data_IF_681899286133
#
_entry.id   IF_681899286133
#
_cell.length_a   1.000
_cell.length_b   1.000
_cell.length_c   1.000
_cell.angle_alpha   90.00
_cell.angle_beta   90.00
_cell.angle_gamma   90.00
#
_symmetry.space_group_name_H-M   'P 1'
#
loop_
_entity.id
_entity.type
_entity.pdbx_description
1 polymer ?
#
# COMPACT_ATOMS: atom_id res chain seq x y z
N UNK A 1 1.32 -9.35 -18.77
CA UNK A 1 1.93 -8.08 -17.78
C UNK A 1 2.00 -6.84 -18.26
N UNK A 2 1.76 -6.01 -17.42
CA UNK A 2 1.59 -4.48 -17.75
C UNK A 2 3.05 -3.53 -17.92
N UNK A 3 3.33 -3.23 -18.51
CA UNK A 3 4.66 -2.58 -18.61
C UNK A 3 4.71 -0.82 -18.22
N UNK A 4 5.19 -0.32 -17.74
CA UNK A 4 4.77 1.18 -17.20
C UNK A 4 5.71 2.21 -18.00
N UNK A 5 6.37 1.77 -18.88
CA UNK A 5 6.87 2.64 -19.81
C UNK A 5 7.82 1.67 -20.89
N UNK A 6 8.29 2.23 -21.94
CA UNK A 6 8.85 1.53 -22.82
C UNK A 6 10.42 1.36 -22.31
N UNK A 7 10.11 -0.17 -22.68
CA UNK A 7 11.95 -0.48 -21.87
C UNK A 7 12.10 -0.63 -20.28
N UNK A 8 10.79 -0.49 -19.40
CA UNK A 8 10.33 -1.28 -18.24
C UNK A 8 10.74 -2.65 -17.79
N UNK A 9 12.00 -2.70 -17.14
CA UNK A 9 12.18 -4.04 -16.64
C UNK A 9 11.18 -4.10 -15.25
N UNK A 10 10.54 -5.68 -15.24
CA UNK A 10 9.82 -5.85 -14.14
C UNK A 10 10.67 -7.26 -13.40
N UNK A 11 10.14 -7.34 -12.02
CA UNK A 11 10.36 -8.65 -11.03
C UNK A 11 9.07 -9.13 -10.77
N UNK A 12 8.48 -10.24 -10.72
CA UNK A 12 7.36 -10.69 -10.52
C UNK A 12 7.68 -11.65 -9.25
N UNK A 13 7.40 -11.79 -8.25
CA UNK A 13 7.74 -13.11 -6.95
C UNK A 13 6.05 -13.48 -6.18
N UNK A 14 6.18 -14.69 -5.25
CA UNK A 14 5.31 -14.54 -4.30
C UNK A 14 6.45 -14.39 -2.51
N UNK A 15 7.28 -13.53 -2.11
CA UNK A 15 7.42 -13.14 -1.38
C UNK A 15 6.81 -13.56 -0.18
N UNK A 16 7.09 -13.99 1.02
CA UNK A 16 6.15 -14.46 1.90
C UNK A 16 5.34 -13.26 2.76
N UNK A 17 5.92 -12.53 3.08
CA UNK A 17 5.36 -11.40 3.98
C UNK A 17 4.61 -10.14 2.80
N UNK A 18 4.71 -9.97 1.99
CA UNK A 18 4.50 -9.13 0.64
C UNK A 18 3.05 -10.00 0.21
N UNK A 19 3.46 -11.16 -0.02
CA UNK A 19 2.02 -12.05 -0.47
C UNK A 19 1.30 -12.10 1.12
N UNK A 20 1.67 -12.40 2.31
CA UNK A 20 0.45 -12.07 3.21
C UNK A 20 -0.28 -11.01 3.11
N UNK A 21 0.02 -10.13 3.12
CA UNK A 21 -0.25 -8.63 2.59
C UNK A 21 -1.57 -8.69 1.08
N UNK A 22 -1.09 -8.81 0.65
CA UNK A 22 -1.69 -9.48 -1.02
C UNK A 22 -3.14 -10.47 -0.58
N UNK A 23 -3.10 -11.41 0.02
CA UNK A 23 -4.12 -12.53 0.82
C UNK A 23 -4.77 -11.75 2.16
N UNK A 24 -4.03 -10.93 2.70
CA UNK A 24 -5.23 -10.49 3.83
C UNK A 24 -5.68 -9.04 3.22
N UNK A 25 -6.15 -8.89 2.00
CA UNK A 25 -6.56 -7.61 1.32
C UNK A 25 -6.27 -6.37 1.94
N UNK A 26 -4.61 -6.44 2.14
CA UNK A 26 -4.08 -5.27 2.64
C UNK A 26 -3.21 -4.83 1.91
N UNK A 27 -3.54 -3.24 1.31
CA UNK A 27 -1.61 -2.85 0.84
C UNK A 27 -0.47 -2.18 1.57
N UNK A 28 0.46 -1.76 1.09
CA UNK A 28 1.69 -1.55 2.20
C UNK A 28 1.50 -0.42 1.52
N UNK A 29 0.96 1.27 2.76
CA UNK A 29 0.55 2.09 2.37
C UNK A 29 0.99 3.51 3.49
N UNK A 30 1.44 3.00 4.42
CA UNK A 30 1.25 3.24 5.53
C UNK A 30 3.13 4.00 5.85
N UNK A 31 3.54 5.12 6.27
CA UNK A 31 4.72 5.74 6.62
C UNK A 31 5.29 4.98 7.71
N UNK A 32 6.08 3.70 8.04
CA UNK A 32 6.42 3.78 8.51
C UNK A 32 7.90 3.52 9.01
N UNK A 33 8.47 3.70 7.40
CA UNK A 33 10.20 3.67 7.45
C UNK A 33 10.37 4.57 6.07
N UNK A 34 11.75 5.49 6.44
CA UNK A 34 12.13 6.47 5.62
C UNK A 34 12.64 5.82 4.62
N UNK A 35 13.10 4.29 4.24
CA UNK A 35 13.46 4.27 3.37
C UNK A 35 11.93 3.73 2.33
N UNK A 36 11.22 3.14 2.50
CA UNK A 36 9.96 3.42 1.38
C UNK A 36 9.99 4.44 1.20
N UNK A 37 9.56 5.56 1.62
CA UNK A 37 8.83 6.76 0.57
C UNK A 37 10.02 7.71 -0.22
N UNK A 38 11.66 7.28 0.53
CA UNK A 38 12.70 7.51 -0.49
C UNK A 38 12.56 6.62 -1.93
N UNK A 39 12.56 5.75 -1.78
CA UNK A 39 13.08 4.66 -3.23
C UNK A 39 12.05 3.74 -3.40
N UNK A 40 10.64 3.37 -3.22
CA UNK A 40 9.68 2.64 -3.82
C UNK A 40 8.61 3.54 -3.99
N UNK A 41 7.97 4.30 -2.59
CA UNK A 41 6.70 5.10 -2.37
C UNK A 41 5.87 3.71 -1.87
N UNK A 42 4.69 4.06 -1.83
CA UNK A 42 3.54 3.36 -1.79
C UNK A 42 3.14 2.35 -2.29
N UNK A 43 2.70 0.93 -2.13
CA UNK A 43 2.46 -0.37 -2.84
C UNK A 43 0.75 -0.67 -3.01
N UNK A 44 0.57 0.13 -3.53
CA UNK A 44 -1.53 -0.66 -3.71
C UNK A 44 -1.33 -2.21 -3.75
N UNK A 45 -2.82 -2.16 -3.43
CA UNK A 45 -3.57 -3.68 -3.46
C UNK A 45 -4.37 -3.57 -5.35
N UNK A 46 -3.66 -4.14 -6.33
CA UNK A 46 -4.48 -4.36 -7.51
C UNK A 46 -5.42 -5.64 -7.01
N UNK A 47 -6.93 -5.80 -7.38
CA UNK A 47 -7.78 -6.03 -7.04
C UNK A 47 -7.53 -7.68 -7.65
N UNK A 48 -8.20 -8.86 -7.64
CA UNK A 48 -7.94 -9.96 -8.02
C UNK A 48 -8.54 -9.82 -9.32
N UNK A 49 -7.41 -10.98 -10.46
CA UNK A 49 -7.69 -10.79 -11.46
C UNK A 49 -7.04 -12.29 -12.20
N UNK A 50 -7.77 -13.41 -12.68
CA UNK A 50 -7.10 -14.54 -12.87
C UNK A 50 -5.48 -14.21 -13.48
N UNK A 51 -4.71 -15.35 -12.78
CA UNK A 51 -3.64 -15.37 -13.53
C UNK A 51 -3.38 -15.58 -14.84
N UNK A 52 -2.62 -14.85 -15.68
CA UNK A 52 -2.11 -15.66 -17.39
C UNK A 52 -3.83 -15.06 -17.98
N UNK A 53 -4.54 -14.41 -17.67
CA UNK A 53 -5.65 -13.73 -18.36
C UNK A 53 -5.81 -12.19 -18.51
N UNK A 54 -6.70 -11.80 -19.50
CA UNK A 54 -6.49 -10.11 -19.16
C UNK A 54 -7.56 -9.09 -17.98
N UNK A 55 -8.02 -10.21 -17.43
CA UNK A 55 -8.76 -9.61 -15.86
C UNK A 55 -7.40 -8.94 -15.40
N UNK A 56 -6.52 -9.78 -14.60
CA UNK A 56 -5.25 -9.58 -14.13
C UNK A 56 -4.61 -7.92 -14.70
N UNK A 57 -4.24 -8.31 -16.00
CA UNK A 57 -4.07 -7.17 -16.57
C UNK A 57 -4.68 -5.90 -16.77
N UNK A 58 -6.15 -6.07 -16.27
CA UNK A 58 -6.78 -4.49 -16.68
C UNK A 58 -7.08 -4.34 -14.93
N UNK A 59 -7.21 -4.70 -14.47
CA UNK A 59 -7.05 -4.39 -12.86
C UNK A 59 -5.82 -3.81 -12.18
N UNK A 60 -4.94 -4.03 -12.85
CA UNK A 60 -3.53 -3.84 -12.82
C UNK A 60 -3.26 -2.55 -13.33
N UNK A 61 -3.69 -2.09 -14.57
CA UNK A 61 -2.94 -1.11 -16.07
C UNK A 61 -3.21 0.41 -15.10
N UNK A 62 -4.33 0.72 -14.30
CA UNK A 62 -4.52 1.63 -13.76
C UNK A 62 -3.45 2.53 -12.63
N UNK A 63 -2.79 1.42 -12.14
CA UNK A 63 -1.63 1.66 -11.00
C UNK A 63 -0.21 1.58 -11.46
N UNK A 64 -0.04 0.99 -12.85
CA UNK A 64 1.35 0.58 -13.13
C UNK A 64 1.43 1.61 -13.62
N UNK A 65 1.29 3.43 -13.76
CA UNK A 65 1.51 4.54 -14.50
C UNK A 65 2.35 5.09 -13.36
N UNK A 66 1.77 4.93 -11.90
CA UNK A 66 2.50 6.09 -10.90
C UNK A 66 2.99 5.47 -9.67
N UNK A 67 2.76 3.59 -9.47
CA UNK A 67 3.39 2.84 -8.80
C UNK A 67 4.85 2.19 -9.43
N UNK A 68 5.93 1.60 -8.60
CA UNK A 68 7.09 1.09 -9.18
C UNK A 68 6.81 -0.62 -8.35
N UNK A 69 5.95 -0.96 -7.17
CA UNK A 69 5.38 -1.97 -7.31
C UNK A 69 3.59 -2.29 -6.95
N UNK A 70 3.58 -3.08 -6.77
CA UNK A 70 2.06 -3.36 -6.77
C UNK A 70 2.25 -5.01 -6.17
N UNK A 71 0.80 -5.07 -5.02
CA UNK A 71 0.66 -6.29 -4.31
C UNK A 71 -0.70 -6.59 -5.49
N UNK A 72 -0.35 -8.08 -5.72
CA UNK A 72 -1.70 -8.62 -6.41
C UNK A 72 -2.44 -9.38 -5.31
N UNK A 73 -4.26 -9.14 -5.27
CA UNK A 73 -5.15 -9.93 -4.44
C UNK A 73 -4.76 -11.39 -4.59
N UNK A 74 -4.94 -12.56 -3.74
CA UNK A 74 -4.24 -13.64 -3.42
C UNK A 74 -2.92 -14.33 -4.84
N UNK A 75 -2.59 -13.31 -4.63
CA UNK A 75 -1.27 -14.10 -5.48
C UNK A 75 0.08 -13.69 -5.41
N UNK A 76 1.08 -12.40 -5.21
CA UNK A 76 1.70 -12.11 -4.95
C UNK A 76 2.37 -10.68 -5.35
N UNK A 77 3.81 -10.44 -5.59
CA UNK A 77 3.61 -9.17 -6.00
C UNK A 77 4.51 -8.98 -7.45
N UNK A 78 4.58 -7.78 -7.73
CA UNK A 78 5.45 -7.23 -8.69
C UNK A 78 5.87 -5.82 -8.72
N UNK A 79 7.35 -6.20 -9.08
CA UNK A 79 8.10 -4.52 -9.24
C UNK A 79 8.47 -4.33 -10.46
N UNK A 80 8.84 -3.04 -10.87
CA UNK A 80 9.30 -2.28 -11.90
C UNK A 80 10.96 -1.51 -11.72
N UNK A 81 11.65 -1.69 -12.67
CA UNK A 81 12.70 -0.81 -12.93
C UNK A 81 13.24 -0.36 -14.45
N UNK A 82 13.69 0.44 -13.86
CA UNK A 82 14.65 0.73 -15.43
C UNK A 82 15.89 0.12 -15.55
N UNK A 83 16.37 -1.01 -14.92
CA UNK A 83 17.15 -2.24 -15.40
C UNK A 83 16.42 -3.51 -14.22
N UNK A 84 16.85 -4.40 -14.07
CA UNK A 84 16.62 -6.29 -13.46
C UNK A 84 17.04 -6.02 -11.96
N UNK A 85 17.92 -5.11 -11.87
CA UNK A 85 18.52 -4.84 -10.21
C UNK A 85 17.38 -4.11 -9.31
N UNK A 86 17.41 -2.90 -10.37
CA UNK A 86 16.65 -1.65 -9.62
C UNK A 86 14.94 -2.60 -9.77
N UNK A 87 14.47 -3.33 -10.32
CA UNK A 87 13.41 -3.93 -10.64
C UNK A 87 13.24 -4.51 -8.79
N UNK A 88 14.52 -5.81 -8.91
CA UNK A 88 14.46 -6.74 -7.23
C UNK A 88 14.34 -5.60 -6.60
N UNK A 89 15.96 -5.04 -6.49
CA UNK A 89 15.76 -3.85 -4.67
C UNK A 89 14.47 -3.54 -4.88
N UNK A 90 13.60 -3.29 -5.35
CA UNK A 90 12.70 -2.85 -5.34
C UNK A 90 11.50 -3.82 -4.51
N UNK A 91 11.12 -5.01 -5.32
CA UNK A 91 10.70 -6.03 -4.54
C UNK A 91 11.01 -6.32 -3.17
N UNK A 92 12.38 -6.52 -3.32
CA UNK A 92 13.23 -6.95 -1.63
C UNK A 92 12.85 -5.96 -1.06
N UNK A 93 12.32 -4.46 -0.74
CA UNK A 93 12.42 -3.11 -0.37
C UNK A 93 10.93 -3.74 0.51
N UNK A 94 9.96 -3.91 -0.49
CA UNK A 94 8.89 -4.26 -0.73
C UNK A 94 8.38 -5.63 0.57
N UNK A 95 9.40 -6.43 0.34
CA UNK A 95 9.20 -7.79 1.27
C UNK A 95 9.89 -6.96 2.67
N UNK A 96 10.91 -6.38 2.53
CA UNK A 96 11.08 -6.06 4.21
C UNK A 96 10.38 -5.26 4.95
N UNK A 97 9.26 -4.12 3.65
CA UNK A 97 8.75 -3.34 4.51
C UNK A 97 7.56 -4.14 4.97
N UNK A 98 6.99 -5.19 4.13
CA UNK A 98 5.96 -6.22 4.23
C UNK A 98 6.21 -6.87 5.63
N UNK A 99 7.45 -7.57 6.16
CA UNK A 99 8.40 -8.46 7.12
C UNK A 99 8.06 -7.16 8.38
N UNK A 100 8.36 -5.96 7.99
CA UNK A 100 8.40 -5.21 9.50
C UNK A 100 7.13 -4.57 9.48
N UNK A 101 6.61 -4.14 9.08
CA UNK A 101 4.88 -3.50 9.34
C UNK A 101 3.96 -5.17 9.86
N UNK A 102 4.17 -6.12 9.17
CA UNK A 102 3.56 -7.20 10.57
C UNK A 102 3.92 -7.56 11.46
N UNK A 103 5.45 -7.23 11.98
CA UNK A 103 6.36 -7.87 13.23
C UNK A 103 6.03 -6.20 14.02
N UNK A 104 5.75 -5.36 13.68
CA UNK A 104 5.33 -3.98 14.15
C UNK A 104 3.76 -3.89 14.86
N UNK A 105 2.53 -4.78 13.93
CA UNK A 105 1.53 -5.07 14.29
C UNK A 105 1.03 -6.18 15.34
N UNK A 106 1.97 -6.95 15.70
CA UNK A 106 2.52 -7.55 16.83
C UNK A 106 3.14 -7.11 18.39
N UNK A 107 3.78 -6.01 17.80
CA UNK A 107 4.25 -5.48 18.76
C UNK A 107 3.20 -3.93 19.73
N UNK A 108 1.82 -4.54 19.13
CA UNK A 108 1.06 -3.30 19.40
C UNK A 108 0.79 -1.71 18.32
N UNK A 109 1.29 -2.15 17.05
CA UNK A 109 0.83 -1.21 15.89
C UNK A 109 2.26 -0.44 15.36
N UNK A 110 2.30 0.24 14.19
CA UNK A 110 3.41 1.44 13.99
C UNK A 110 3.11 2.87 15.00
N UNK A 111 4.35 3.54 15.28
CA UNK A 111 4.32 5.04 15.11
C UNK A 111 4.72 5.75 13.78
N UNK A 112 3.76 5.98 12.78
CA UNK A 112 4.00 6.40 11.39
C UNK A 112 4.74 7.69 11.70
N UNK A 113 5.92 8.00 10.36
CA UNK A 113 6.30 9.12 10.65
C UNK A 113 5.39 10.51 10.16
N UNK A 114 5.91 11.33 10.95
CA UNK A 114 5.00 12.69 11.20
C UNK A 114 5.35 13.23 9.82
N UNK A 115 3.92 13.88 9.05
CA UNK A 115 3.77 14.35 7.58
C UNK A 115 4.62 15.33 7.61
N UNK A 116 5.61 16.55 8.21
CA UNK A 116 6.26 17.17 7.90
C UNK A 116 7.68 16.51 7.86
N UNK A 117 8.02 15.14 7.96
CA UNK A 117 8.99 14.52 8.06
C UNK A 117 8.75 13.34 6.55
N UNK A 118 7.40 13.50 6.07
CA UNK A 118 7.38 12.64 4.83
C UNK A 118 7.38 13.42 4.16
N UNK A 119 7.01 15.06 4.00
CA UNK A 119 6.97 16.24 2.70
C UNK A 119 8.96 16.02 2.86
N UNK A 120 9.72 16.35 4.09
CA UNK A 120 10.98 16.17 3.96
C UNK A 120 11.84 15.19 3.14
N UNK A 121 11.20 13.66 3.40
CA UNK A 121 11.39 13.12 2.70
C UNK A 121 11.10 12.42 1.09
N UNK A 122 10.13 13.56 0.76
CA UNK A 122 9.70 13.58 -0.63
C UNK A 122 10.95 14.69 -1.43
N UNK A 123 10.57 15.23 -0.66
CA UNK A 123 11.89 16.90 -1.50
C UNK A 123 13.54 15.80 -1.66
N UNK A 124 13.74 14.87 -0.18
CA UNK A 124 15.03 14.36 -0.59
C UNK A 124 15.10 13.53 -1.46
N UNK A 125 13.97 12.37 -1.69
CA UNK A 125 14.11 11.58 -2.54
C UNK A 125 13.93 11.89 -4.27
N UNK A 126 13.83 12.98 -4.47
CA UNK A 126 13.45 13.88 -5.95
C UNK A 126 14.62 14.77 -5.99
N UNK A 127 15.12 15.41 -5.54
CA UNK A 127 17.02 15.88 -4.88
C UNK A 127 17.69 14.78 -5.70
N UNK A 128 17.84 13.78 -4.66
CA UNK A 128 18.90 12.47 -5.25
C UNK A 128 18.77 11.96 -6.22
N UNK A 129 17.33 12.07 -7.24
CA UNK A 129 16.93 11.07 -8.21
C UNK A 129 16.29 9.81 -7.75
N UNK A 130 16.29 9.32 -6.60
CA UNK A 130 15.30 7.79 -6.24
C UNK A 130 14.55 7.89 -7.26
N UNK A 131 13.46 9.16 -6.78
CA UNK A 131 11.90 8.79 -7.74
C UNK A 131 11.89 10.06 -8.22
N UNK A 132 10.98 10.12 -9.64
CA UNK A 132 10.47 11.55 -10.16
C UNK A 132 9.12 11.73 -9.33
N UNK A 133 9.32 13.69 -9.94
CA UNK A 133 7.96 13.93 -8.91
C UNK A 133 6.52 13.39 -9.54
N UNK A 134 6.50 12.48 -10.49
CA UNK A 134 5.51 11.71 -11.26
C UNK A 134 5.26 10.59 -9.81
N UNK A 135 6.34 10.73 -8.78
CA UNK A 135 5.62 9.64 -7.68
C UNK A 135 4.86 10.02 -6.69
N UNK A 136 4.90 11.60 -7.09
CA UNK A 136 3.74 12.44 -5.93
C UNK A 136 1.87 12.13 -6.55
N UNK A 137 2.01 11.21 -7.92
CA UNK A 137 0.61 10.72 -8.39
C UNK A 137 0.47 8.94 -7.67
N UNK A 138 1.15 8.74 -7.17
CA UNK A 138 0.39 7.63 -6.47
C UNK A 138 -0.85 7.20 -5.75
N UNK A 139 -1.14 6.35 -5.70
CA UNK A 139 -2.73 6.73 -5.90
C UNK A 139 -2.98 5.91 -4.23
N UNK A 140 -2.46 6.09 -2.87
CA UNK A 140 -2.44 5.27 -1.95
C UNK A 140 -1.76 5.95 -0.71
N UNK A 141 -2.29 5.60 0.39
CA UNK A 141 -2.57 6.14 2.10
C UNK A 141 -1.96 7.27 2.46
N UNK A 142 -0.24 7.36 2.84
CA UNK A 142 0.19 8.39 3.32
C UNK A 142 -0.09 9.88 1.79
N UNK A 143 0.42 9.58 1.15
CA UNK A 143 0.60 10.84 0.18
C UNK A 143 -0.85 12.07 -0.45
N UNK A 144 -1.55 10.99 0.18
CA UNK A 144 -3.42 12.32 0.52
C UNK A 144 -3.17 13.01 1.66
N UNK A 145 -2.42 12.35 2.49
CA UNK A 145 -2.52 13.08 4.18
C UNK A 145 -1.36 14.67 3.79
N UNK A 146 -0.75 14.44 2.60
CA UNK A 146 0.67 15.52 2.38
C UNK A 146 -0.51 17.08 1.23
N UNK A 147 0.52 18.03 1.65
CA UNK A 147 0.11 19.17 1.08
C UNK A 147 0.88 19.12 -0.56
N UNK A 148 1.90 18.35 -0.96
CA UNK A 148 2.33 17.79 -1.86
C UNK A 148 1.20 17.91 -3.42
N UNK A 149 1.32 18.34 -4.40
CA UNK A 149 0.25 18.23 -5.33
C UNK A 149 0.96 17.26 -6.52
N UNK A 150 0.05 16.50 -7.11
CA UNK A 150 0.51 15.52 -7.96
C UNK A 150 0.97 16.32 -9.46
N UNK A 151 1.65 16.00 -10.16
CA UNK A 151 1.68 17.72 -11.36
C UNK A 151 0.88 16.77 -12.85
N UNK A 152 0.69 15.86 -12.35
CA UNK A 152 -0.38 15.21 -13.78
C UNK A 152 -1.92 15.38 -13.23
N UNK A 153 -2.64 16.04 -12.01
CA UNK A 153 -3.96 16.02 -11.24
C UNK A 153 -4.43 14.42 -11.21
N UNK A 154 -4.02 13.36 -11.82
CA UNK A 154 -4.33 12.17 -11.81
C UNK A 154 -3.64 11.54 -10.29
N UNK A 155 -4.47 12.07 -9.39
CA UNK A 155 -5.01 11.43 -7.64
C UNK A 155 -5.65 10.41 -8.08
N UNK A 156 -5.92 9.33 -8.22
CA UNK A 156 -6.79 8.27 -8.64
C UNK A 156 -7.36 8.37 -6.71
N UNK A 157 -8.92 8.76 -6.80
CA UNK A 157 -9.49 8.85 -5.33
C UNK A 157 -8.80 7.78 -4.74
N UNK A 158 -8.80 8.53 -3.60
CA UNK A 158 -8.52 6.99 -1.98
C UNK A 158 -9.36 6.61 -2.18
N UNK A 159 -9.13 5.05 -2.90
CA UNK A 159 -10.17 3.71 -2.16
C UNK A 159 -9.50 3.85 -1.12
N UNK A 160 -10.08 4.86 -0.16
CA UNK A 160 -10.04 3.99 1.34
C UNK A 160 -10.95 2.87 1.07
N UNK A 161 -10.20 1.76 0.74
CA UNK A 161 -10.02 0.47 0.92
C UNK A 161 -11.38 0.18 0.99
N UNK A 162 -12.08 -0.47 0.16
CA UNK A 162 -14.01 -1.30 0.28
C UNK A 162 -13.51 -2.28 1.01
N UNK A 163 -12.37 -2.58 1.44
CA UNK A 163 -12.15 -3.17 2.66
C UNK A 163 -12.25 -2.67 3.81
N UNK A 164 -12.86 -2.11 4.59
CA UNK A 164 -13.22 -1.68 5.42
C UNK A 164 -12.04 -2.14 6.75
N UNK A 165 -11.55 -1.49 7.04
CA UNK A 165 -10.84 -1.65 8.32
C UNK A 165 -12.38 -2.51 9.75
N UNK A 166 -12.83 -3.75 8.95
CA UNK A 166 -14.02 -4.50 9.88
C UNK A 166 -12.67 -4.83 11.67
N UNK A 167 -11.71 -4.51 11.39
CA UNK A 167 -11.12 -4.49 12.98
C UNK A 167 -9.85 -3.40 13.19
N UNK A 168 -10.59 -2.18 13.47
CA UNK A 168 -9.85 -1.70 14.78
C UNK A 168 -9.50 -0.13 14.82
N UNK A 169 -10.48 0.50 13.80
CA UNK A 169 -9.75 2.48 14.03
C UNK A 169 -11.28 2.98 13.72
N UNK A 170 -12.65 2.84 12.98
CA UNK A 170 -14.08 3.52 13.55
C UNK A 170 -14.02 3.87 14.57
N UNK A 171 -14.65 5.28 14.85
CA UNK A 171 -15.44 5.89 16.01
C UNK A 171 -16.96 5.23 15.91
N UNK A 172 -17.22 4.11 16.58
CA UNK A 172 -18.44 3.72 16.88
C UNK A 172 -18.78 4.44 17.97
N UNK A 173 -20.16 5.34 17.40
CA UNK A 173 -21.07 6.25 18.84
C UNK A 173 -22.00 5.34 18.96
N UNK A 174 -22.51 4.85 20.04
CA UNK A 174 -23.70 3.93 20.55
C UNK A 174 -24.66 5.19 21.98
N UNK A 175 -25.96 5.11 21.80
CA UNK A 175 -26.44 5.66 22.84
C UNK A 175 -26.26 4.67 24.18
N UNK A 176 -26.68 4.92 25.36
CA UNK A 176 -26.29 4.04 26.38
C UNK A 176 -27.35 3.22 26.34
N UNK A 177 -28.11 3.02 25.77
CA UNK A 177 -29.68 2.10 25.89
C UNK A 177 -28.54 1.16 24.74
N UNK A 178 -28.35 1.19 23.68
CA UNK A 178 -27.66 0.75 22.58
C UNK A 178 -26.36 -0.49 23.21
N UNK A 179 -25.97 0.70 23.84
CA UNK A 179 -24.38 -0.38 24.59
C UNK A 179 -25.04 -1.14 25.46
N UNK A 180 -26.02 -1.13 26.41
CA UNK A 180 -26.59 -1.92 27.38
C UNK A 180 -27.14 -2.87 26.57
N UNK A 181 -27.56 -3.10 25.65
CA UNK A 181 -28.17 -3.98 24.59
C UNK A 181 -27.31 -4.88 23.92
N UNK A 182 -26.52 -4.20 23.16
CA UNK A 182 -25.43 -5.21 22.68
C UNK A 182 -24.84 -6.20 24.04
N UNK A 183 -23.97 -5.27 25.51
CA UNK A 183 -23.24 -5.88 26.47
C UNK A 183 -24.68 -7.66 26.99
N UNK A 184 -25.74 -7.20 26.53
CA UNK A 184 -27.06 -8.17 27.39
C UNK A 184 -26.82 -9.72 26.41
N UNK A 185 -26.65 -8.54 25.20
CA UNK A 185 -27.01 -10.36 24.24
C UNK A 185 -25.49 -11.00 24.52
N UNK A 186 -24.14 -10.51 24.51
CA UNK A 186 -23.05 -10.84 24.30
C UNK A 186 -23.01 -11.86 25.76
N UNK A 187 -23.58 -11.67 26.94
CA UNK A 187 -23.85 -12.29 28.08
C UNK A 187 -24.37 -13.28 27.67
N UNK A 188 -25.53 -13.70 27.10
CA UNK A 188 -26.44 -14.49 26.95
C UNK A 188 -25.99 -15.43 25.97
N UNK A 189 -25.25 -15.37 25.13
CA UNK A 189 -24.53 -16.02 24.26
C UNK A 189 -23.97 -17.58 25.01
N UNK A 190 -23.35 -17.27 26.78
CA UNK A 190 -22.62 -17.58 27.14
C UNK A 190 -23.31 -19.11 28.31
N UNK A 191 -24.38 -18.53 28.22
CA UNK A 191 -25.26 -19.97 28.78
C UNK A 191 -25.85 -20.93 27.87
#
# INVERSE_FOLDING_TARGET
>A
MVARRANSLFCHAHPPHGTAFAVAGLPIDQPILSEVILTLGCVPLAEYGTPSTEELTNVMRPLVKHHNALLMANHGAVAYGSDLWQAFDRLETLEHTAKIAILSRALGGSRNLPPDAIEKLINVREAAGYLDEGARCQACGYLHDTNLACPSGDRPASRSSSYSSANGAGKVSLTREELVELLSQAARLND
#
